data_IF_450143487909
#
_entry.id   IF_450143487909
#
_cell.length_a   1.000
_cell.length_b   1.000
_cell.length_c   1.000
_cell.angle_alpha   90.00
_cell.angle_beta   90.00
_cell.angle_gamma   90.00
#
_symmetry.space_group_name_H-M   'P 1'
#
loop_
_entity.id
_entity.type
_entity.pdbx_description
1 polymer ?
#
# COMPACT_ATOMS: atom_id res chain seq x y z
N UNK A 1 14.44 9.46 -2.51
CA UNK A 1 13.58 10.55 -1.57
C UNK A 1 12.54 10.23 -1.58
N UNK A 2 11.46 10.88 -0.93
CA UNK A 2 10.57 10.43 -0.49
C UNK A 2 9.95 11.19 -1.35
N UNK A 3 8.94 10.18 -2.38
CA UNK A 3 8.51 11.22 -3.41
C UNK A 3 6.58 11.63 -2.81
N UNK A 4 5.95 10.79 -1.84
CA UNK A 4 5.01 10.69 -1.91
C UNK A 4 4.52 9.75 -0.52
N UNK A 5 3.88 10.46 0.78
CA UNK A 5 4.03 10.21 2.18
C UNK A 5 2.44 10.10 2.51
N UNK A 6 1.64 9.31 2.66
CA UNK A 6 -0.07 9.24 3.36
C UNK A 6 -0.24 8.21 4.29
N UNK A 7 -1.14 8.34 5.04
CA UNK A 7 -2.41 7.31 5.92
C UNK A 7 -3.42 6.75 4.98
N UNK A 8 -3.23 5.36 4.78
CA UNK A 8 -4.23 4.58 4.26
C UNK A 8 -4.38 3.65 4.57
N UNK A 9 -5.74 2.97 4.68
CA UNK A 9 -6.23 1.69 5.17
C UNK A 9 -6.01 0.56 4.22
N UNK A 10 -4.76 -0.53 4.97
CA UNK A 10 -5.20 -1.65 4.49
C UNK A 10 -5.79 -2.52 4.41
N UNK A 11 -6.73 -3.25 3.66
CA UNK A 11 -7.41 -4.50 3.92
C UNK A 11 -6.82 -6.16 3.98
N UNK A 12 -6.85 -6.42 5.16
CA UNK A 12 -6.17 -7.85 5.11
C UNK A 12 -6.73 -8.71 4.68
N UNK A 13 -6.51 -10.39 4.46
CA UNK A 13 -7.05 -11.41 3.84
C UNK A 13 -8.27 -11.83 4.58
N UNK A 14 -8.23 -11.39 5.86
CA UNK A 14 -9.94 -11.98 6.39
C UNK A 14 -10.55 -10.54 6.81
N UNK A 15 -10.35 -9.66 5.75
CA UNK A 15 -11.37 -8.09 5.84
C UNK A 15 -11.01 -7.09 6.79
N UNK A 16 -10.38 -7.24 7.89
CA UNK A 16 -9.45 -6.76 8.79
C UNK A 16 -8.77 -5.37 8.17
N UNK A 17 -9.60 -3.93 8.74
CA UNK A 17 -9.37 -2.85 7.95
C UNK A 17 -8.58 -2.21 9.24
N UNK A 18 -6.84 -1.66 8.79
CA UNK A 18 -6.00 -1.12 9.96
C UNK A 18 -5.06 0.31 8.70
N UNK A 19 -5.08 0.99 9.70
CA UNK A 19 -4.36 1.99 9.24
C UNK A 19 -2.87 2.27 8.87
N UNK A 20 -2.00 2.44 7.50
CA UNK A 20 -0.84 2.17 7.40
C UNK A 20 0.03 3.77 6.88
N UNK A 21 0.64 4.17 7.42
CA UNK A 21 1.85 4.90 6.61
C UNK A 21 2.35 4.12 5.39
N UNK A 22 1.86 4.55 4.14
CA UNK A 22 1.91 4.32 3.03
C UNK A 22 3.37 5.87 2.43
N UNK A 23 4.60 5.13 2.52
CA UNK A 23 5.67 5.89 1.65
C UNK A 23 6.45 5.46 0.67
N UNK A 24 5.99 6.31 -0.40
CA UNK A 24 6.95 5.97 -1.74
C UNK A 24 8.17 7.02 -2.13
N UNK A 25 9.21 6.10 -2.62
CA UNK A 25 10.36 6.70 -3.12
C UNK A 25 10.83 6.45 -4.16
N UNK A 26 11.35 6.89 -5.13
CA UNK A 26 11.77 6.67 -6.10
C UNK A 26 12.84 5.11 -6.74
N UNK A 27 12.31 4.23 -5.47
CA UNK A 27 12.88 2.84 -5.86
C UNK A 27 11.61 1.91 -5.51
N UNK A 28 11.46 2.38 -4.15
CA UNK A 28 10.35 1.27 -3.76
C UNK A 28 9.12 2.61 -2.70
N UNK A 29 8.41 1.29 -2.64
CA UNK A 29 6.71 1.45 -1.47
C UNK A 29 7.34 0.97 -0.50
N UNK A 30 6.93 1.79 0.63
CA UNK A 30 6.85 1.48 2.31
C UNK A 30 6.09 1.28 2.82
N UNK A 31 5.22 0.42 3.19
CA UNK A 31 4.07 0.40 4.28
C UNK A 31 4.72 0.36 5.85
N UNK A 32 4.33 1.08 6.72
CA UNK A 32 4.84 1.92 8.57
C UNK A 32 3.57 1.40 9.10
N UNK A 33 3.93 0.70 9.91
CA UNK A 33 2.60 1.47 11.20
C UNK A 33 3.11 2.64 11.91
N UNK A 34 1.45 2.96 11.74
CA UNK A 34 1.10 4.18 12.30
C UNK A 34 1.72 4.70 13.50
N UNK A 35 1.70 4.13 14.78
CA UNK A 35 2.23 4.13 15.52
C UNK A 35 3.51 4.01 16.55
N UNK A 36 4.37 3.09 15.83
CA UNK A 36 5.59 3.09 15.78
C UNK A 36 6.62 3.34 14.94
N UNK A 37 6.30 3.67 14.07
CA UNK A 37 6.70 4.14 12.78
C UNK A 37 7.96 3.03 11.72
N UNK A 38 7.56 1.74 12.50
CA UNK A 38 8.20 0.73 12.12
C UNK A 38 8.24 0.08 10.56
N UNK A 39 9.16 0.26 9.88
CA UNK A 39 8.74 -0.62 8.31
C UNK A 39 8.26 -1.67 8.81
N UNK A 40 7.23 -2.09 8.34
CA UNK A 40 7.09 -3.65 8.32
C UNK A 40 7.25 -4.74 7.08
N UNK A 41 6.85 -3.74 5.73
CA UNK A 41 6.61 -4.00 4.12
C UNK A 41 7.65 -3.06 3.62
N UNK A 42 7.81 -3.73 2.55
CA UNK A 42 8.79 -2.80 1.77
C UNK A 42 8.08 -3.96 0.55
N UNK A 43 8.38 -2.85 -0.75
CA UNK A 43 8.35 -3.34 -2.19
C UNK A 43 8.90 -2.70 -3.13
N UNK A 44 10.20 -3.33 -4.00
CA UNK A 44 10.38 -2.89 -5.09
C UNK A 44 9.99 -2.13 -5.86
N UNK A 45 9.58 -0.96 -6.55
CA UNK A 45 8.73 -0.66 -7.91
C UNK A 45 8.64 -1.41 -8.81
N UNK A 46 10.02 -2.16 -8.86
CA UNK A 46 10.51 -3.05 -9.88
C UNK A 46 9.49 -4.30 -10.15
N UNK A 47 9.17 -4.75 -8.72
CA UNK A 47 8.35 -5.79 -9.00
C UNK A 47 6.96 -5.66 -8.59
N UNK A 48 6.04 -4.35 -8.99
CA UNK A 48 4.89 -4.08 -9.24
C UNK A 48 4.62 -3.65 -10.52
N UNK A 49 3.45 -4.72 -11.02
CA UNK A 49 3.14 -5.30 -12.00
C UNK A 49 2.08 -3.94 -12.86
N UNK A 50 1.08 -4.00 -12.07
CA UNK A 50 0.00 -2.66 -12.26
C UNK A 50 -0.88 -2.49 -10.92
N UNK A 51 -1.27 -1.30 -10.90
CA UNK A 51 -2.35 -0.73 -9.73
C UNK A 51 -3.59 -0.79 -10.61
N UNK A 52 -4.51 -1.27 -9.76
CA UNK A 52 -6.27 -1.13 -10.45
C UNK A 52 -6.57 -0.35 -9.34
N UNK A 53 -7.74 0.16 -9.80
CA UNK A 53 -8.47 1.18 -8.95
C UNK A 53 -10.28 0.93 -9.03
N UNK A 54 -10.73 0.96 -8.37
CA UNK A 54 -11.96 0.96 -8.32
C UNK A 54 -12.78 1.95 -9.24
N UNK A 55 -13.85 1.30 -9.65
CA UNK A 55 -14.70 2.37 -10.43
C UNK A 55 -15.75 2.98 -10.02
N UNK A 56 -16.14 2.15 -8.76
CA UNK A 56 -16.64 3.19 -7.87
C UNK A 56 -16.43 4.21 -6.67
N UNK A 57 -17.16 5.25 -6.08
CA UNK A 57 -17.07 6.32 -5.49
C UNK A 57 -16.54 5.54 -4.07
N UNK A 58 -15.92 4.82 -4.10
CA UNK A 58 -15.48 4.07 -2.89
C UNK A 58 -13.82 3.99 -2.38
N UNK A 59 -12.63 4.75 -2.81
CA UNK A 59 -11.48 4.63 -3.15
C UNK A 59 -10.42 3.74 -2.62
N UNK A 60 -11.40 2.31 -3.20
CA UNK A 60 -10.24 0.88 -2.77
C UNK A 60 -8.88 1.28 -4.43
N UNK A 61 -7.72 0.97 -4.13
CA UNK A 61 -6.98 0.28 -5.02
C UNK A 61 -6.69 -0.68 -5.12
N UNK A 62 -5.79 -1.56 -5.61
CA UNK A 62 -4.88 -2.80 -5.51
C UNK A 62 -3.83 -2.30 -6.20
N UNK A 63 -2.64 -3.17 -5.45
CA UNK A 63 -1.19 -2.79 -5.94
C UNK A 63 -0.56 -4.26 -6.22
N UNK A 64 -0.30 -4.61 -7.50
CA UNK A 64 -0.39 -6.03 -8.02
C UNK A 64 1.18 -6.45 -7.85
N UNK A 65 1.71 -7.45 -7.31
CA UNK A 65 3.04 -7.92 -6.87
C UNK A 65 2.89 -9.56 -6.85
N UNK A 66 3.46 -9.52 -8.25
CA UNK A 66 3.44 -11.14 -8.95
C UNK A 66 4.44 -12.14 -8.18
N UNK A 67 5.60 -11.62 -7.77
CA UNK A 67 6.49 -12.47 -6.65
C UNK A 67 6.13 -12.34 -5.32
N UNK A 68 4.79 -11.88 -5.03
CA UNK A 68 5.14 -11.71 -3.52
C UNK A 68 3.18 -11.84 -3.12
N UNK A 69 2.75 -11.18 -3.16
CA UNK A 69 1.09 -10.91 -2.90
C UNK A 69 0.48 -9.57 -2.89
N UNK A 70 -0.65 -9.63 -4.08
CA UNK A 70 -1.74 -8.64 -3.88
C UNK A 70 -1.85 -7.86 -2.79
N UNK A 71 -2.07 -6.37 -2.56
CA UNK A 71 -2.46 -5.79 -1.81
C UNK A 71 -3.12 -4.67 -1.77
N UNK A 72 -4.80 -4.92 -1.45
CA UNK A 72 -5.79 -3.91 -1.01
C UNK A 72 -5.54 -2.92 -0.62
N UNK A 73 -5.74 -1.69 -0.53
CA UNK A 73 -6.28 -0.75 0.39
C UNK A 73 -7.34 0.43 -0.03
N UNK A 74 -7.84 1.41 0.78
CA UNK A 74 -8.88 2.10 0.65
C UNK A 74 -7.48 3.48 0.90
N UNK A 75 -7.72 4.52 -0.11
CA UNK A 75 -7.46 6.06 -0.16
C UNK A 75 -8.25 6.86 0.98
N UNK A 76 -8.14 7.69 1.78
CA UNK A 76 -8.68 8.47 2.43
C UNK A 76 -8.82 9.74 1.76
#
# INVERSE_FOLDING_TARGET
MVMFSDVVVKVSRRGRLREWCMMITDGSLYLLEVNSIKVQHRVSLADVSHISASLLPDNFFIIHVPADQDRLFISA
#
